data_IF_818388893250
#
_entry.id   IF_818388893250
#
_cell.length_a   1.000
_cell.length_b   1.000
_cell.length_c   1.000
_cell.angle_alpha   90.00
_cell.angle_beta   90.00
_cell.angle_gamma   90.00
#
_symmetry.space_group_name_H-M   'P 1'
#
loop_
_entity.id
_entity.type
_entity.pdbx_description
1 polymer ?
#
# COMPACT_ATOMS: atom_id res chain seq x y z
N UNK A 1 8.02 19.37 14.28
CA UNK A 1 8.43 17.90 13.38
C UNK A 1 7.70 17.76 11.95
N UNK A 2 8.47 18.01 11.18
CA UNK A 2 8.17 18.15 9.61
C UNK A 2 8.02 16.43 8.80
N UNK A 3 7.58 16.24 8.21
CA UNK A 3 6.74 15.18 7.70
C UNK A 3 6.86 15.45 5.95
N UNK A 4 7.48 14.41 5.36
CA UNK A 4 7.43 14.15 4.00
C UNK A 4 7.02 13.21 3.62
N UNK A 5 6.22 13.24 2.45
CA UNK A 5 5.37 11.57 1.47
C UNK A 5 6.03 11.35 0.55
N UNK A 6 7.04 10.66 0.36
CA UNK A 6 7.43 10.17 -0.91
C UNK A 6 6.93 9.55 -1.61
N UNK A 7 6.44 9.62 -2.99
CA UNK A 7 5.52 8.48 -3.85
C UNK A 7 6.16 8.93 -5.29
N UNK A 8 5.53 7.47 -6.15
CA UNK A 8 6.17 7.44 -7.39
C UNK A 8 4.88 7.30 -8.49
N UNK A 9 5.05 7.72 -9.55
CA UNK A 9 3.64 7.41 -10.61
C UNK A 9 5.24 7.20 -12.00
N UNK A 10 4.24 6.60 -12.76
CA UNK A 10 5.02 6.51 -14.35
C UNK A 10 3.41 6.45 -15.29
N UNK A 11 3.00 7.76 -16.26
CA UNK A 11 2.18 7.99 -16.46
C UNK A 11 0.49 7.37 -15.94
N UNK A 12 0.19 8.15 -14.45
CA UNK A 12 -0.54 7.63 -13.85
C UNK A 12 -2.17 8.22 -14.48
N UNK A 13 -2.30 8.67 -15.27
CA UNK A 13 -3.30 9.09 -16.12
C UNK A 13 -3.74 7.57 -17.41
N UNK A 14 -2.89 6.91 -17.78
CA UNK A 14 -3.05 5.79 -18.58
C UNK A 14 -2.80 4.90 -17.88
N UNK A 15 -2.66 4.41 -16.69
CA UNK A 15 -2.69 3.68 -15.56
C UNK A 15 -4.18 4.08 -14.57
N UNK A 16 -4.74 4.73 -14.96
CA UNK A 16 -6.01 5.46 -14.24
C UNK A 16 -6.13 5.06 -12.66
N UNK A 17 -4.91 5.50 -12.58
CA UNK A 17 -4.71 5.98 -10.75
C UNK A 17 -5.18 7.15 -10.03
N UNK A 18 -5.50 6.98 -8.82
CA UNK A 18 -6.63 7.96 -8.33
C UNK A 18 -5.03 9.32 -8.06
N UNK A 19 -4.13 9.79 -9.13
CA UNK A 19 -3.31 10.31 -8.77
C UNK A 19 -3.18 11.89 -8.13
N UNK A 20 -4.36 12.33 -8.71
CA UNK A 20 -4.77 13.49 -8.29
C UNK A 20 -5.24 13.65 -6.81
N UNK A 21 -6.44 12.96 -6.76
CA UNK A 21 -6.88 13.07 -5.20
C UNK A 21 -5.68 12.39 -4.12
N UNK A 22 -4.58 11.25 -4.93
CA UNK A 22 -3.69 11.04 -3.68
C UNK A 22 -2.59 12.67 -3.50
N UNK A 23 -2.14 12.95 -4.32
CA UNK A 23 -1.36 14.55 -4.10
C UNK A 23 -1.83 15.39 -3.56
N UNK A 24 -3.25 15.49 -3.23
CA UNK A 24 -4.36 16.53 -2.43
C UNK A 24 -4.33 15.70 -1.24
N UNK A 25 -4.80 14.86 -0.95
CA UNK A 25 -4.45 14.15 0.12
C UNK A 25 -3.07 14.09 0.90
N UNK A 26 -1.77 14.18 -0.08
CA UNK A 26 -0.72 14.31 0.74
C UNK A 26 -0.47 15.35 1.15
N UNK A 27 -0.41 16.87 0.07
CA UNK A 27 -0.56 18.05 0.60
C UNK A 27 -1.23 18.64 1.54
N UNK A 28 -1.97 17.90 2.20
CA UNK A 28 -3.03 18.16 3.03
C UNK A 28 -2.03 17.88 4.73
N UNK A 29 -1.41 16.54 4.68
CA UNK A 29 -1.06 15.77 5.50
C UNK A 29 0.23 16.33 5.94
N UNK A 30 1.45 16.36 4.85
CA UNK A 30 2.86 16.92 5.04
C UNK A 30 2.99 18.28 4.27
N UNK A 31 4.53 18.21 4.91
CA UNK A 31 5.05 19.78 4.80
C UNK A 31 5.76 19.80 3.47
N UNK A 32 5.69 18.25 2.78
CA UNK A 32 6.41 17.97 1.26
C UNK A 32 6.01 16.86 0.98
N UNK A 33 6.05 17.02 -0.34
CA UNK A 33 5.20 16.17 -1.38
C UNK A 33 6.47 15.82 -2.47
N UNK A 34 7.42 14.56 -2.45
CA UNK A 34 8.39 14.18 -3.48
C UNK A 34 7.85 13.49 -4.38
N UNK A 35 7.85 13.40 -5.54
CA UNK A 35 7.25 12.71 -6.58
C UNK A 35 8.45 12.25 -7.02
N UNK A 36 8.46 10.80 -7.53
CA UNK A 36 9.49 10.44 -8.28
C UNK A 36 8.60 9.65 -9.61
N UNK A 37 9.67 9.32 -10.51
CA UNK A 37 9.15 7.74 -11.58
C UNK A 37 8.55 8.64 -12.80
N UNK A 38 8.84 10.37 -12.78
CA UNK A 38 8.02 10.61 -14.45
C UNK A 38 8.84 10.62 -15.41
N UNK A 39 10.05 10.00 -15.31
CA UNK A 39 11.28 9.43 -16.51
C UNK A 39 10.87 7.84 -16.65
N UNK A 40 10.47 7.43 -15.47
CA UNK A 40 10.40 5.74 -15.52
C UNK A 40 9.78 5.04 -16.87
N UNK A 41 10.50 4.24 -17.58
CA UNK A 41 9.20 3.40 -18.44
C UNK A 41 8.72 2.60 -17.65
N UNK A 42 7.34 2.11 -18.33
CA UNK A 42 6.24 1.70 -17.87
C UNK A 42 6.67 0.23 -17.79
N UNK A 43 7.29 -0.25 -18.64
CA UNK A 43 8.22 -1.42 -18.92
C UNK A 43 9.38 -1.11 -17.85
N UNK A 44 9.16 -1.68 -16.57
CA UNK A 44 10.33 -1.75 -15.43
C UNK A 44 10.60 -2.96 -15.04
N UNK A 45 11.86 -2.79 -14.28
CA UNK A 45 12.78 -3.68 -13.38
C UNK A 45 12.70 -3.14 -11.92
N UNK A 46 12.43 -4.51 -11.27
CA UNK A 46 12.60 -4.30 -9.88
C UNK A 46 13.87 -3.69 -9.39
N UNK A 47 15.26 -3.87 -9.89
CA UNK A 47 16.29 -3.19 -9.55
C UNK A 47 16.60 -1.77 -9.71
N UNK A 48 14.85 -1.39 -10.57
CA UNK A 48 14.99 0.53 -10.58
C UNK A 48 14.30 0.82 -9.48
N UNK A 49 13.55 0.54 -8.91
CA UNK A 49 12.50 0.74 -7.54
C UNK A 49 14.03 1.08 -6.60
N UNK A 50 14.77 0.43 -5.82
CA UNK A 50 15.62 0.24 -5.01
C UNK A 50 16.43 1.90 -5.08
N UNK A 51 16.99 2.64 -6.06
CA UNK A 51 17.77 3.96 -6.09
C UNK A 51 16.57 4.40 -6.37
N UNK A 52 15.63 4.52 -6.92
CA UNK A 52 14.46 5.07 -7.13
C UNK A 52 13.94 5.77 -5.45
N UNK A 53 13.85 5.00 -4.98
CA UNK A 53 13.36 4.87 -3.06
C UNK A 53 14.35 5.91 -2.49
N UNK A 54 15.28 5.49 -2.77
CA UNK A 54 16.76 5.98 -1.83
C UNK A 54 17.13 7.23 -2.27
N UNK A 55 16.52 7.22 -3.33
CA UNK A 55 16.98 9.11 -4.41
C UNK A 55 15.61 9.65 -3.30
N UNK A 56 14.68 9.06 -3.41
CA UNK A 56 13.65 10.13 -2.63
C UNK A 56 13.18 10.09 -1.33
N UNK A 57 13.98 9.44 -0.49
CA UNK A 57 14.07 8.98 0.89
C UNK A 57 15.56 10.38 1.25
N UNK A 58 16.48 10.07 0.52
CA UNK A 58 17.58 10.98 0.83
C UNK A 58 17.23 12.65 0.40
N UNK A 59 16.42 12.81 -0.87
CA UNK A 59 16.58 14.39 -1.14
C UNK A 59 15.38 14.69 -0.43
N UNK A 60 14.49 13.83 0.49
CA UNK A 60 13.41 14.43 1.41
C UNK A 60 13.95 15.33 2.78
N UNK A 61 12.92 16.15 3.23
CA UNK A 61 13.55 17.21 4.13
C UNK A 61 13.29 16.87 5.88
N UNK A 62 11.71 15.89 5.45
CA UNK A 62 11.09 15.68 6.50
C UNK A 62 11.96 15.21 7.93
N UNK A 63 11.42 14.97 9.12
CA UNK A 63 12.11 14.28 10.34
C UNK A 63 11.00 12.86 10.51
N UNK A 64 9.94 12.57 9.50
CA UNK A 64 9.36 11.32 8.95
C UNK A 64 9.40 11.37 7.73
N UNK A 65 9.54 10.06 7.24
CA UNK A 65 9.45 10.50 5.88
C UNK A 65 8.45 9.23 5.82
N UNK A 66 7.25 9.40 4.71
CA UNK A 66 5.65 8.71 4.89
C UNK A 66 6.26 7.83 3.01
N UNK A 67 6.39 6.70 2.80
CA UNK A 67 6.61 5.55 1.82
C UNK A 67 4.93 5.38 1.13
N UNK A 68 4.63 6.44 0.46
CA UNK A 68 3.26 5.84 -0.67
C UNK A 68 2.94 5.65 -1.70
N UNK A 69 2.11 4.60 -2.05
CA UNK A 69 1.87 4.44 -3.56
C UNK A 69 1.02 5.29 -3.90
N UNK A 70 0.94 5.95 -5.21
CA UNK A 70 0.22 6.28 -5.69
C UNK A 70 -1.90 6.47 -5.44
N UNK A 71 -1.71 5.17 -5.13
CA UNK A 71 -2.84 4.65 -5.51
C UNK A 71 -3.50 4.53 -3.88
N UNK A 72 -2.78 4.96 -3.15
CA UNK A 72 -3.16 4.95 -1.54
C UNK A 72 -3.40 6.03 -0.51
N UNK A 73 -4.41 6.61 0.43
CA UNK A 73 -4.14 7.58 0.95
C UNK A 73 -4.50 7.17 2.37
N UNK A 74 -4.36 8.39 3.12
CA UNK A 74 -4.89 8.24 4.46
C UNK A 74 -5.78 9.05 5.18
N UNK A 75 -6.92 8.65 5.97
CA UNK A 75 -8.10 9.44 6.03
C UNK A 75 -7.65 11.22 6.57
N UNK A 76 -8.25 12.07 6.36
CA UNK A 76 -7.94 13.37 7.29
C UNK A 76 -8.32 13.15 8.90
N UNK A 77 -9.56 12.62 8.82
CA UNK A 77 -9.41 12.38 10.39
C UNK A 77 -8.76 11.71 11.27
N UNK A 78 -7.88 11.02 10.30
CA UNK A 78 -6.80 10.12 11.03
C UNK A 78 -5.06 11.28 11.10
N UNK A 79 -5.12 12.42 10.59
CA UNK A 79 -3.97 13.36 10.46
C UNK A 79 -3.31 13.42 11.75
N UNK A 80 -4.26 14.29 12.47
CA UNK A 80 -4.06 14.75 14.31
C UNK A 80 -3.26 13.48 15.03
N UNK A 81 -3.90 12.29 15.21
CA UNK A 81 -3.83 10.95 15.32
C UNK A 81 -2.58 10.48 15.05
N UNK A 82 -2.04 10.44 13.61
CA UNK A 82 -0.99 10.30 13.08
C UNK A 82 0.46 11.60 13.75
N UNK A 83 0.26 12.63 13.41
CA UNK A 83 0.95 13.81 14.24
C UNK A 83 1.61 13.05 15.20
N UNK A 84 0.64 12.68 16.67
CA UNK A 84 0.61 12.77 17.62
C UNK A 84 1.65 10.76 18.45
N UNK A 85 0.92 9.82 17.27
CA UNK A 85 2.01 8.78 17.15
C UNK A 85 3.24 9.17 16.87
N UNK A 86 3.82 10.06 15.34
CA UNK A 86 4.61 10.07 15.21
C UNK A 86 5.76 10.82 16.46
N UNK A 87 5.08 11.54 17.07
CA UNK A 87 5.78 12.06 18.61
C UNK A 87 5.97 10.69 19.87
N UNK A 88 5.15 10.32 19.91
CA UNK A 88 4.71 9.45 20.80
C UNK A 88 6.48 8.03 20.71
N UNK A 89 6.28 7.79 19.11
CA UNK A 89 7.15 6.52 19.00
C UNK A 89 8.72 7.66 18.23
N UNK A 90 9.08 8.60 18.59
CA UNK A 90 9.96 9.38 18.07
C UNK A 90 11.47 8.27 18.32
N UNK A 91 11.55 7.66 19.14
CA UNK A 91 12.88 6.60 19.17
C UNK A 91 12.85 5.34 18.72
N UNK A 92 11.60 5.34 17.76
CA UNK A 92 11.76 3.75 16.92
C UNK A 92 11.95 4.29 15.48
N UNK A 93 12.51 3.29 14.46
CA UNK A 93 13.15 3.86 13.25
C UNK A 93 11.63 3.44 12.05
N UNK A 94 10.82 3.19 12.54
CA UNK A 94 9.21 3.38 12.07
C UNK A 94 8.16 2.85 12.61
N UNK A 95 7.31 3.27 12.07
CA UNK A 95 5.57 2.83 12.64
C UNK A 95 5.32 1.74 11.52
N UNK A 96 4.59 1.14 11.89
CA UNK A 96 3.49 0.36 11.21
C UNK A 96 1.90 0.60 10.94
N UNK A 97 1.43 0.97 9.78
CA UNK A 97 0.12 1.11 9.75
C UNK A 97 -0.59 -0.47 9.13
N UNK A 98 -2.18 -0.29 9.17
CA UNK A 98 -3.18 -1.21 8.54
C UNK A 98 -2.91 -0.56 7.39
N UNK A 99 -3.49 -1.65 6.42
CA UNK A 99 -3.82 -1.43 5.22
C UNK A 99 -5.37 -1.95 4.79
N UNK A 100 -6.04 -1.06 4.37
CA UNK A 100 -7.36 -1.24 3.87
C UNK A 100 -7.47 -1.59 2.35
N UNK A 101 -7.28 -2.50 1.84
CA UNK A 101 -7.65 -2.82 0.43
C UNK A 101 -9.49 -3.08 -0.05
N UNK A 102 -9.28 -1.83 -1.05
CA UNK A 102 -10.56 -2.17 -2.01
C UNK A 102 -10.57 -2.61 -3.38
N UNK A 103 -11.51 -3.12 -3.76
CA UNK A 103 -11.85 -3.64 -4.78
C UNK A 103 -13.14 -2.76 -5.04
N UNK A 104 -14.10 -2.95 -4.34
CA UNK A 104 -15.43 -1.83 -4.52
C UNK A 104 -15.31 -1.21 -3.18
N UNK A 105 -15.88 0.35 -3.79
CA UNK A 105 -16.43 1.46 -2.74
C UNK A 105 -16.87 0.68 -1.61
N UNK A 106 -17.65 -0.32 -1.50
CA UNK A 106 -18.56 -0.90 -0.59
C UNK A 106 -18.39 -1.89 0.57
N UNK A 107 -16.93 -2.35 0.21
CA UNK A 107 -16.19 -3.40 0.94
C UNK A 107 -15.12 -3.23 0.83
N UNK A 108 -14.44 -3.45 2.43
CA UNK A 108 -12.80 -3.92 2.44
C UNK A 108 -12.21 -5.04 2.87
N UNK A 109 -11.10 -5.26 2.96
CA UNK A 109 -10.24 -6.29 3.49
C UNK A 109 -9.03 -5.33 4.25
N UNK A 110 -8.83 -5.96 5.68
CA UNK A 110 -8.00 -5.66 6.30
C UNK A 110 -6.89 -6.48 5.81
N UNK A 111 -5.59 -6.09 5.30
CA UNK A 111 -4.44 -6.86 4.70
C UNK A 111 -3.43 -6.71 5.67
N UNK A 112 -2.34 -7.21 5.84
CA UNK A 112 -0.93 -6.79 6.73
C UNK A 112 -0.48 -5.47 7.16
N UNK A 113 -0.08 -5.36 7.85
CA UNK A 113 0.29 -4.02 8.52
C UNK A 113 1.84 -3.87 7.48
N UNK A 114 2.22 -2.00 7.18
CA UNK A 114 3.13 -1.84 6.30
C UNK A 114 4.30 -1.02 7.37
N UNK A 115 5.52 -1.24 7.32
CA UNK A 115 6.15 -0.24 8.04
C UNK A 115 6.38 0.66 7.03
N UNK A 116 5.93 1.98 6.54
CA UNK A 116 6.38 2.56 5.37
C UNK A 116 6.51 4.24 6.44
N UNK A 117 6.25 3.78 7.47
CA UNK A 117 6.16 5.85 8.12
C UNK A 117 7.43 5.52 8.40
N UNK A 118 8.72 6.07 8.28
CA UNK A 118 10.07 6.13 8.63
C UNK A 118 10.53 7.34 9.38
N UNK A 119 11.77 7.22 10.59
CA UNK A 119 11.91 8.27 11.28
C UNK A 119 13.41 8.63 10.63
N UNK A 120 13.31 9.39 9.45
CA UNK A 120 14.92 10.06 9.38
C UNK A 120 16.00 10.85 9.79
N UNK A 121 14.93 11.49 10.64
CA UNK A 121 15.69 12.62 11.42
C UNK A 121 16.89 11.81 12.40
N UNK A 122 16.10 10.42 13.31
CA UNK A 122 17.34 9.93 14.34
C UNK A 122 17.80 8.62 13.61
N UNK A 123 17.27 7.71 12.68
CA UNK A 123 18.10 6.35 11.96
C UNK A 123 17.81 7.07 10.30
N UNK A 124 19.39 7.49 10.16
CA UNK A 124 19.87 8.09 8.77
C UNK A 124 20.94 6.92 8.29
N UNK A 125 20.55 5.67 8.41
CA UNK A 125 20.84 4.46 7.46
C UNK A 125 19.95 3.69 7.73
N UNK A 126 18.14 4.55 7.25
CA UNK A 126 17.43 3.72 6.30
C UNK A 126 17.88 3.37 4.61
N UNK A 127 17.50 1.95 3.90
CA UNK A 127 17.64 2.48 3.18
C UNK A 127 16.35 1.00 2.68
N UNK A 128 16.02 1.08 1.23
CA UNK A 128 14.79 0.54 0.51
C UNK A 128 15.74 -0.69 0.17
N UNK A 129 16.24 -1.62 0.62
CA UNK A 129 16.85 -3.21 -0.27
C UNK A 129 16.15 -4.10 0.68
N UNK A 130 15.49 -4.31 1.11
CA UNK A 130 14.57 -5.62 1.91
C UNK A 130 13.28 -5.83 0.72
N UNK A 131 12.81 -7.03 1.59
CA UNK A 131 11.97 -8.16 0.63
C UNK A 131 12.15 -8.31 -0.70
N UNK A 132 11.35 -9.46 -1.34
CA UNK A 132 11.76 -9.91 -2.03
C UNK A 132 11.86 -9.08 -3.39
N UNK A 133 11.34 -8.32 -3.61
CA UNK A 133 11.70 -6.65 -4.75
C UNK A 133 12.65 -5.74 -4.29
N UNK A 134 12.96 -5.89 -3.15
CA UNK A 134 14.04 -4.77 -3.07
C UNK A 134 13.63 -3.78 -2.17
N UNK A 135 11.95 -3.00 -2.35
CA UNK A 135 11.15 -2.27 -1.91
C UNK A 135 10.85 -1.99 -0.55
N UNK A 136 11.07 -2.95 0.56
CA UNK A 136 11.01 -2.81 1.84
C UNK A 136 12.21 -2.02 2.51
N UNK A 137 12.32 -1.26 3.63
CA UNK A 137 13.12 -0.48 3.96
C UNK A 137 14.10 -1.25 5.19
N UNK A 138 14.74 -1.25 5.40
CA UNK A 138 15.50 -2.04 6.33
C UNK A 138 16.36 -0.47 7.48
N UNK A 139 16.73 -1.03 8.25
CA UNK A 139 17.84 -0.14 8.76
C UNK A 139 19.35 -1.04 9.40
N UNK A 140 20.68 -0.76 9.24
CA UNK A 140 21.38 -1.31 9.17
C UNK A 140 21.34 -2.91 8.33
N UNK A 141 20.72 -3.03 7.68
CA UNK A 141 20.38 -4.11 6.86
C UNK A 141 19.51 -5.11 7.57
N UNK A 142 18.96 -4.68 8.67
CA UNK A 142 17.78 -5.50 9.12
C UNK A 142 16.12 -5.15 8.36
N UNK A 143 15.40 -5.70 8.23
CA UNK A 143 14.00 -5.84 7.68
C UNK A 143 13.26 -4.93 8.06
N UNK A 144 12.83 -4.23 8.02
CA UNK A 144 11.98 -3.24 9.20
C UNK A 144 10.75 -3.82 8.81
N UNK A 145 10.17 -5.05 9.37
CA UNK A 145 8.43 -5.17 9.60
C UNK A 145 7.68 -4.89 10.71
N UNK A 146 6.13 -5.04 10.90
CA UNK A 146 5.04 -4.96 11.69
C UNK A 146 5.87 -5.75 12.75
N UNK A 147 6.65 -6.52 12.99
CA UNK A 147 6.82 -7.40 14.41
C UNK A 147 7.93 -6.74 15.04
N UNK A 148 8.88 -6.06 14.45
CA UNK A 148 9.98 -5.24 14.98
C UNK A 148 9.54 -3.66 15.27
N UNK A 149 8.35 -2.71 14.85
CA UNK A 149 8.33 -1.58 14.99
C UNK A 149 6.86 -1.41 15.24
N UNK A 150 6.43 -0.40 16.24
CA UNK A 150 5.44 -0.07 16.77
C UNK A 150 4.12 0.19 15.49
N UNK A 151 3.03 -0.25 16.30
CA UNK A 151 2.08 -0.45 15.62
C UNK A 151 0.79 0.47 15.82
N UNK A 152 0.38 1.10 14.67
CA UNK A 152 -0.94 1.72 14.61
C UNK A 152 -1.90 1.65 14.52
N UNK A 153 -3.06 2.40 14.86
CA UNK A 153 -4.56 1.76 14.14
C UNK A 153 -4.85 2.56 13.32
N UNK A 154 -3.68 3.53 13.07
CA UNK A 154 -4.43 4.34 11.29
C UNK A 154 -3.83 3.12 10.13
N UNK A 155 -4.75 3.50 9.28
CA UNK A 155 -4.62 2.76 7.88
C UNK A 155 -4.19 3.17 6.37
N UNK A 156 -3.50 2.72 5.82
CA UNK A 156 -3.70 2.97 4.64
C UNK A 156 -4.77 2.65 3.83
N UNK A 157 -5.33 3.65 3.01
CA UNK A 157 -6.51 3.12 2.20
C UNK A 157 -6.35 3.21 0.72
N UNK A 158 -6.26 1.43 -0.14
CA UNK A 158 -5.55 1.49 -1.04
C UNK A 158 -6.65 0.72 -1.94
N UNK A 159 -6.53 1.34 -3.49
CA UNK A 159 -7.75 1.47 -4.45
C UNK A 159 -6.93 1.31 -5.50
N UNK A 160 -6.08 0.42 -5.49
CA UNK A 160 -4.56 0.04 -6.72
C UNK A 160 -5.72 -0.50 -7.83
N UNK A 161 -7.14 -1.19 -8.00
CA UNK A 161 -7.29 -1.71 -9.00
C UNK A 161 -8.85 -0.92 -9.84
N UNK A 162 -9.30 -0.48 -8.24
CA UNK A 162 -10.90 0.26 -8.54
C UNK A 162 -11.09 1.19 -9.51
N UNK A 163 -10.24 2.10 -10.14
CA UNK A 163 -10.76 2.61 -11.18
C UNK A 163 -10.20 2.16 -12.59
N UNK A 164 -9.54 0.97 -12.97
CA UNK A 164 -8.73 0.44 -13.71
C UNK A 164 -9.79 -0.20 -14.69
N UNK A 165 -9.79 -0.02 -15.82
CA UNK A 165 -10.25 -0.90 -16.85
C UNK A 165 -9.61 -2.32 -16.85
N UNK A 166 -10.24 -3.19 -18.12
CA UNK A 166 -9.91 -3.91 -17.95
C UNK A 166 -8.33 -4.78 -18.69
N UNK A 167 -8.50 -3.88 -20.03
CA UNK A 167 -6.95 -3.35 -20.17
C UNK A 167 -6.24 -3.15 -19.72
N UNK A 168 -6.59 -1.62 -18.76
CA UNK A 168 -5.37 -0.95 -18.32
C UNK A 168 -4.44 -2.28 -17.32
N UNK A 169 -5.88 -3.26 -16.58
CA UNK A 169 -5.17 -3.52 -15.74
C UNK A 169 -4.79 -5.13 -16.10
N UNK A 170 -5.13 -5.73 -17.35
CA UNK A 170 -4.04 -6.51 -18.25
C UNK A 170 -2.87 -6.40 -18.31
N UNK A 171 -2.54 -5.11 -19.04
CA UNK A 171 -1.18 -4.72 -19.29
C UNK A 171 -0.26 -4.26 -18.05
N UNK A 172 -0.75 -3.82 -17.03
CA UNK A 172 -0.36 -3.27 -15.40
C UNK A 172 0.66 -4.73 -15.22
N UNK A 173 -0.63 -6.12 -14.70
CA UNK A 173 -0.40 -7.23 -15.02
C UNK A 173 0.94 -8.14 -15.59
N UNK A 174 0.64 -8.10 -17.15
CA UNK A 174 1.63 -8.84 -18.03
C UNK A 174 3.22 -7.80 -17.78
N UNK A 175 3.51 -6.76 -17.41
CA UNK A 175 4.29 -5.34 -17.16
C UNK A 175 5.12 -6.11 -15.47
N UNK A 176 3.73 -6.11 -15.07
CA UNK A 176 4.51 -7.05 -13.31
C UNK A 176 5.18 -8.47 -13.77
N UNK A 177 4.39 -9.27 -14.57
CA UNK A 177 4.81 -10.85 -14.26
C UNK A 177 6.52 -10.41 -15.18
N UNK A 178 6.47 -9.81 -16.65
CA UNK A 178 7.70 -9.86 -17.53
C UNK A 178 8.79 -9.49 -16.01
N UNK A 179 8.68 -8.39 -15.37
CA UNK A 179 9.58 -7.79 -14.32
C UNK A 179 9.74 -8.66 -13.33
N UNK A 180 8.77 -9.54 -12.77
CA UNK A 180 9.26 -10.86 -12.29
C UNK A 180 9.72 -12.05 -12.78
N UNK A 181 9.70 -12.37 -13.89
CA UNK A 181 10.11 -12.99 -14.53
C UNK A 181 11.94 -12.61 -14.99
N UNK A 182 12.05 -11.46 -15.56
CA UNK A 182 13.59 -11.23 -15.47
C UNK A 182 14.37 -11.11 -13.86
N UNK A 183 13.65 -11.15 -12.87
CA UNK A 183 14.26 -11.13 -11.83
C UNK A 183 14.61 -12.63 -11.00
N UNK A 184 13.76 -13.46 -11.59
CA UNK A 184 13.60 -14.93 -10.76
C UNK A 184 13.68 -15.88 -11.55
N UNK A 185 13.54 -15.77 -13.27
CA UNK A 185 13.67 -16.92 -14.11
C UNK A 185 12.70 -17.73 -14.08
N UNK A 186 10.80 -17.22 -13.51
CA UNK A 186 9.82 -17.83 -13.57
C UNK A 186 8.95 -16.72 -13.72
N UNK A 187 7.53 -17.36 -13.74
CA UNK A 187 5.93 -15.97 -13.73
C UNK A 187 5.60 -16.96 -12.52
N UNK A 188 6.02 -17.37 -11.42
CA UNK A 188 5.01 -17.71 -10.16
C UNK A 188 4.10 -18.00 -10.15
N UNK A 189 2.86 -17.25 -9.77
CA UNK A 189 1.63 -17.07 -9.68
C UNK A 189 1.16 -16.07 -10.55
N UNK A 190 1.89 -15.65 -11.03
CA UNK A 190 1.24 -14.14 -11.90
C UNK A 190 1.10 -14.82 -13.74
N UNK A 191 1.11 -16.27 -13.96
CA UNK A 191 0.70 -16.55 -15.52
C UNK A 191 1.37 -16.51 -16.20
N UNK A 192 1.74 -15.70 -16.65
CA UNK A 192 2.45 -15.10 -18.20
C UNK A 192 3.03 -13.99 -18.47
N UNK A 193 3.72 -13.65 -19.57
CA UNK A 193 3.94 -12.52 -20.14
C UNK A 193 3.09 -11.68 -20.64
N UNK A 194 2.10 -12.42 -21.24
CA UNK A 194 0.89 -11.63 -22.37
C UNK A 194 -0.20 -11.00 -21.57
N UNK A 195 -1.12 -10.28 -22.01
CA UNK A 195 -2.21 -9.52 -20.98
C UNK A 195 -2.98 -10.33 -20.47
N UNK A 196 -3.61 -10.84 -21.56
CA UNK A 196 -4.24 -12.12 -21.10
C UNK A 196 -4.29 -12.90 -20.17
N UNK A 197 -2.93 -13.89 -20.45
CA UNK A 197 -2.87 -14.93 -19.30
C UNK A 197 -2.43 -14.27 -18.12
N UNK A 198 -1.62 -12.82 -17.86
CA UNK A 198 -1.22 -12.11 -16.47
C UNK A 198 -2.57 -11.86 -16.26
N UNK A 199 -3.57 -11.19 -16.60
CA UNK A 199 -5.16 -10.92 -16.04
C UNK A 199 -6.00 -11.93 -15.89
N UNK A 200 -5.72 -13.02 -16.28
CA UNK A 200 -6.52 -13.99 -15.90
C UNK A 200 -5.97 -14.79 -14.37
N UNK A 201 -4.60 -15.17 -14.54
CA UNK A 201 -3.89 -15.47 -13.43
C UNK A 201 -4.25 -14.48 -12.06
N UNK A 202 -4.24 -13.26 -12.43
CA UNK A 202 -4.53 -12.26 -11.42
C UNK A 202 -6.68 -12.09 -11.13
N UNK A 203 -6.80 -12.72 -11.66
CA UNK A 203 -8.37 -12.43 -11.58
C UNK A 203 -8.71 -13.65 -10.57
N UNK A 204 -8.21 -14.94 -10.96
CA UNK A 204 -8.50 -15.99 -10.54
C UNK A 204 -7.77 -15.65 -9.08
N UNK A 205 -6.80 -15.12 -8.69
CA UNK A 205 -6.61 -14.64 -7.36
C UNK A 205 -7.56 -13.71 -6.78
N UNK A 206 -8.25 -12.95 -6.94
CA UNK A 206 -8.75 -11.80 -6.60
C UNK A 206 -10.17 -12.27 -6.63
N UNK A 207 -10.84 -13.32 -6.85
CA UNK A 207 -11.56 -14.13 -6.50
C UNK A 207 -11.43 -14.43 -5.21
N UNK A 208 -10.71 -15.40 -4.84
CA UNK A 208 -10.19 -16.02 -3.55
C UNK A 208 -10.44 -14.53 -2.54
N UNK A 209 -9.47 -13.75 -3.18
CA UNK A 209 -9.41 -12.69 -2.16
C UNK A 209 -10.36 -11.65 -1.70
N UNK A 210 -11.38 -11.24 -2.44
CA UNK A 210 -12.79 -10.93 -2.73
C UNK A 210 -13.38 -11.46 -1.46
N UNK A 211 -13.57 -12.86 -1.44
CA UNK A 211 -14.44 -13.84 -0.61
C UNK A 211 -13.86 -13.03 1.27
N UNK A 212 -13.07 -12.34 1.06
CA UNK A 212 -12.74 -12.06 2.76
C UNK A 212 -12.92 -10.14 2.87
N UNK A 213 -13.24 -9.57 1.63
CA UNK A 213 -13.97 -8.41 2.02
C UNK A 213 -15.32 -8.51 2.21
N UNK A 214 -15.24 -8.59 3.81
CA UNK A 214 -16.45 -8.64 4.57
C UNK A 214 -17.13 -7.43 5.00
N UNK A 215 -16.27 -6.21 5.05
CA UNK A 215 -16.47 -4.98 6.05
C UNK A 215 -17.30 -4.25 5.43
N UNK A 216 -18.32 -3.83 5.56
CA UNK A 216 -19.01 -2.73 4.85
C UNK A 216 -18.84 -0.99 5.32
N UNK A 217 -18.88 -0.44 4.00
CA UNK A 217 -18.41 0.69 4.18
C UNK A 217 -19.10 1.55 3.08
N UNK A 218 -19.69 2.82 3.55
CA UNK A 218 -20.48 3.85 3.03
C UNK A 218 -19.68 4.58 2.24
N UNK A 219 -19.85 5.22 1.11
CA UNK A 219 -18.83 5.94 0.02
C UNK A 219 -18.53 6.92 1.06
N UNK A 220 -19.63 7.70 1.46
CA UNK A 220 -19.12 8.87 2.33
C UNK A 220 -18.26 8.70 3.81
N UNK A 221 -17.62 7.59 3.78
CA UNK A 221 -16.69 7.11 5.00
C UNK A 221 -15.34 7.09 4.71
N UNK A 222 -15.37 7.37 3.15
CA UNK A 222 -13.98 7.56 2.63
C UNK A 222 -13.25 8.59 3.13
N UNK A 223 -11.78 8.72 2.73
CA UNK A 223 -11.00 9.94 2.93
C UNK A 223 -11.65 10.77 1.78
N UNK A 224 -11.98 12.16 2.19
CA UNK A 224 -12.80 13.36 1.50
C UNK A 224 -12.13 13.56 -0.13
N UNK A 225 -11.33 13.15 -0.02
CA UNK A 225 -10.03 12.88 -1.46
C UNK A 225 -10.72 12.49 -2.86
N UNK A 226 -11.08 11.28 -2.71
CA UNK A 226 -11.57 10.62 -3.21
C UNK A 226 -12.98 9.96 -3.48
N UNK A 227 -14.03 10.91 -1.93
CA UNK A 227 -15.22 10.53 -2.44
C UNK A 227 -16.21 10.57 -3.81
N UNK A 228 -15.88 11.49 -4.68
CA UNK A 228 -16.27 12.26 -5.73
C UNK A 228 -16.00 11.33 -6.89
N UNK A 229 -14.70 10.69 -7.09
CA UNK A 229 -14.54 9.74 -7.72
C UNK A 229 -15.08 8.30 -7.91
N UNK A 230 -14.87 8.09 -6.27
CA UNK A 230 -15.99 6.67 -5.72
C UNK A 230 -17.19 6.89 -6.27
N UNK A 231 -18.13 8.09 -6.36
CA UNK A 231 -19.23 8.41 -6.59
C UNK A 231 -19.43 8.04 -8.63
N UNK A 232 -18.47 8.50 -9.10
CA UNK A 232 -18.22 8.12 -10.51
C UNK A 232 -17.27 7.25 -11.49
N UNK A 233 -17.42 6.02 -10.46
CA UNK A 233 -17.13 4.71 -11.55
C UNK A 233 -17.73 4.47 -12.65
N UNK A 234 -17.02 3.89 -13.49
CA UNK A 234 -17.58 3.97 -15.04
C UNK A 234 -18.10 2.39 -14.57
N UNK A 235 -18.70 1.80 -15.38
CA UNK A 235 -19.24 0.56 -15.61
C UNK A 235 -18.27 -0.44 -15.92
N UNK A 236 -16.97 -0.10 -16.59
CA UNK A 236 -16.36 -1.10 -17.14
C UNK A 236 -14.62 -0.93 -16.45
N UNK A 237 -15.18 -0.14 -15.66
CA UNK A 237 -14.31 -0.19 -14.34
C UNK A 237 -13.91 -1.21 -13.82
N UNK A 238 -13.04 -1.75 -12.62
CA UNK A 238 -13.48 -2.96 -11.61
C UNK A 238 -14.07 -2.57 -10.91
N UNK A 239 -14.04 -1.28 -10.17
CA UNK A 239 -14.69 -1.27 -9.22
C UNK A 239 -15.90 -0.98 -8.72
N UNK A 240 -16.69 -1.24 -9.86
CA UNK A 240 -18.44 -0.79 -10.56
C UNK A 240 -18.61 -2.37 -9.79
N UNK A 241 -18.11 -3.56 -10.49
CA UNK A 241 -18.73 -4.75 -9.94
C UNK A 241 -17.79 -6.02 -10.17
N UNK A 242 -16.33 -5.67 -10.07
CA UNK A 242 -15.09 -6.37 -10.06
C UNK A 242 -15.20 -7.32 -11.91
N UNK A 243 -15.84 -6.63 -12.30
CA UNK A 243 -16.40 -7.23 -14.06
C UNK A 243 -17.12 -8.21 -13.52
N UNK A 244 -18.38 -8.38 -13.16
CA UNK A 244 -18.86 -9.07 -12.68
C UNK A 244 -19.04 -10.43 -11.75
N UNK A 245 -17.65 -10.53 -11.34
CA UNK A 245 -17.13 -11.32 -9.76
C UNK A 245 -18.27 -10.86 -9.06
N UNK A 246 -18.62 -9.75 -8.52
CA UNK A 246 -19.08 -9.21 -7.30
C UNK A 246 -20.91 -9.93 -7.00
N UNK A 247 -21.32 -10.40 -8.20
CA UNK A 247 -23.00 -11.04 -8.31
C UNK A 247 -22.26 -12.26 -8.16
N UNK A 248 -21.65 -12.92 -8.56
CA UNK A 248 -21.17 -14.33 -8.68
C UNK A 248 -20.72 -14.87 -7.27
N UNK A 249 -20.11 -14.34 -6.51
CA UNK A 249 -19.73 -14.47 -4.99
C UNK A 249 -20.68 -14.93 -4.05
N UNK A 250 -20.48 -15.81 -3.41
CA UNK A 250 -21.42 -16.48 -2.02
C UNK A 250 -20.13 -16.53 -0.95
N UNK A 251 -20.99 -15.64 -0.09
CA UNK A 251 -18.91 -15.85 1.38
C UNK A 251 -19.94 -17.02 2.13
N UNK A 252 -19.11 -18.00 2.20
CA UNK A 252 -19.02 -18.90 3.28
C UNK A 252 -18.94 -18.55 4.83
N UNK A 253 -19.32 -18.89 5.81
CA UNK A 253 -19.09 -18.18 7.46
C UNK A 253 -17.67 -18.50 7.24
N UNK A 254 -17.01 -19.44 7.36
CA UNK A 254 -15.29 -19.50 7.10
C UNK A 254 -14.54 -18.19 6.32
N UNK A 255 -15.53 -17.71 5.27
CA UNK A 255 -14.71 -16.30 4.88
C UNK A 255 -15.18 -15.17 6.24
N UNK A 256 -15.93 -15.34 6.39
CA UNK A 256 -16.32 -14.57 7.76
C UNK A 256 -15.54 -14.26 8.78
N UNK A 257 -15.18 -15.86 9.15
CA UNK A 257 -14.34 -16.08 9.94
C UNK A 257 -13.07 -15.72 10.27
N UNK A 258 -12.56 -15.90 8.77
CA UNK A 258 -11.23 -15.55 8.62
C UNK A 258 -10.69 -14.03 8.63
N UNK A 259 -11.68 -13.17 7.77
CA UNK A 259 -11.98 -11.88 7.62
C UNK A 259 -11.84 -11.35 9.09
N UNK A 260 -12.14 -11.42 10.43
CA UNK A 260 -12.45 -10.79 11.17
C UNK A 260 -11.41 -11.75 12.50
N UNK A 261 -10.95 -12.40 12.02
CA UNK A 261 -9.76 -13.44 12.68
C UNK A 261 -8.15 -12.61 12.09
N UNK A 262 -8.45 -12.25 10.93
CA UNK A 262 -7.33 -10.86 11.04
C UNK A 262 -7.35 -9.90 10.83
N UNK A 263 -8.73 -9.36 11.25
CA UNK A 263 -9.12 -8.31 11.73
C UNK A 263 -8.42 -7.99 13.10
N UNK A 264 -9.30 -9.22 14.14
CA UNK A 264 -9.17 -9.16 15.35
C UNK A 264 -7.30 -9.18 15.76
N UNK A 265 -6.98 -9.87 15.11
CA UNK A 265 -5.87 -9.94 15.24
C UNK A 265 -4.59 -9.10 14.83
N UNK A 266 -4.96 -7.91 13.59
CA UNK A 266 -4.15 -7.10 13.38
C UNK A 266 -4.87 -5.73 14.09
N UNK A 267 -6.15 -5.83 14.76
CA UNK A 267 -6.43 -4.73 15.70
C UNK A 267 -5.91 -4.77 17.38
N UNK A 268 -6.82 -5.99 17.92
CA UNK A 268 -6.54 -6.23 19.12
C UNK A 268 -5.19 -6.88 19.57
N UNK A 269 -4.78 -8.51 19.28
CA UNK A 269 -4.03 -8.86 19.68
C UNK A 269 -2.32 -8.00 19.52
N UNK A 270 -2.50 -7.96 18.00
CA UNK A 270 -1.04 -7.43 17.80
C UNK A 270 -1.04 -6.01 18.57
N UNK A 271 -2.18 -4.99 19.43
CA UNK A 271 -2.16 -3.86 19.82
C UNK A 271 -1.27 -3.73 21.43
N UNK A 272 -1.85 -5.24 21.63
CA UNK A 272 -1.72 -5.84 23.14
C UNK A 272 -0.50 -6.40 23.58
N UNK A 273 0.38 -7.03 22.57
CA UNK A 273 2.12 -7.24 21.94
C UNK A 273 2.99 -6.31 22.65
N UNK A 274 2.93 -5.85 24.05
CA UNK A 274 4.10 -5.28 24.95
C UNK A 274 5.45 -6.02 24.37
N UNK A 275 5.90 -6.67 23.48
CA UNK A 275 7.25 -6.87 22.86
C UNK A 275 7.52 -5.96 21.80
N UNK A 276 7.04 -5.07 21.71
CA UNK A 276 7.38 -3.82 21.11
C UNK A 276 8.89 -2.66 22.31
N UNK A 277 8.60 -3.05 23.19
CA UNK A 277 10.20 -3.08 23.92
C UNK A 277 11.15 -3.81 23.93
N UNK A 278 11.57 -4.60 22.90
CA UNK A 278 12.68 -5.30 22.26
C UNK A 278 13.72 -4.60 22.23
N UNK A 279 14.52 -4.04 23.10
CA UNK A 279 15.59 -3.41 23.33
C UNK A 279 16.49 -3.99 22.58
N UNK A 280 16.16 -5.54 22.35
CA UNK A 280 17.61 -6.07 21.61
C UNK A 280 17.48 -5.32 19.82
N UNK A 281 16.26 -5.06 19.49
CA UNK A 281 16.24 -4.62 18.27
C UNK A 281 16.63 -2.99 17.88
N UNK A 282 16.74 -2.37 18.93
CA UNK A 282 17.09 -1.12 18.88
C UNK A 282 18.45 -0.83 19.84
N UNK A 283 18.85 -2.17 20.24
CA UNK A 283 20.34 -2.30 20.52
C UNK A 283 21.14 -2.51 19.40
N UNK A 284 20.57 -3.49 18.64
CA UNK A 284 21.71 -4.16 17.66
C UNK A 284 21.25 -2.96 16.43
N UNK A 285 20.51 -1.70 16.37
CA UNK A 285 20.48 -0.62 15.42
C UNK A 285 21.78 0.67 15.85
#
# INVERSE_FOLDING_TARGET
MKISIVTSYTNPEERMDPWIEAVECYESLADEVVILGENFKQEFSFSDFTPMFNDGFNSSTGDWVIKMDIDTLIHEKDFELLKNTLKRYEDYPAISLRKFQFFTPYRFHTKSRMGMVLNKKKFKNIQFNGGGDGCDPTVNGIHITEKNVPRSNIAFWNYDAVFKTKQVISEDRARFARAWFRKFGDFGDRGGDTPEVAFKAWFEMIESRYRKHVFKLDIEDHPKFIINKLKNIKKDQFGYNLFGLQNSIERTYTDYLEAFRERFFSEFVLSFDKSYKNKNFLNNM
#
